data_IF_174303861114
#
_entry.id   IF_174303861114
#
_cell.length_a   1.000
_cell.length_b   1.000
_cell.length_c   1.000
_cell.angle_alpha   90.00
_cell.angle_beta   90.00
_cell.angle_gamma   90.00
#
_symmetry.space_group_name_H-M   'P 1'
#
loop_
_entity.id
_entity.type
_entity.pdbx_description
1 polymer ?
#
# COMPACT_ATOMS: atom_id res chain seq x y z
N UNK A 1 -0.51 20.34 -13.82
CA UNK A 1 -0.45 19.04 -12.85
C UNK A 1 -0.71 18.16 -13.17
N UNK A 2 0.12 17.21 -14.26
CA UNK A 2 -0.39 16.09 -15.16
C UNK A 2 -1.19 14.91 -14.53
N UNK A 3 -2.02 14.11 -15.71
CA UNK A 3 -2.18 12.71 -15.41
C UNK A 3 -1.11 11.83 -14.53
N UNK A 4 -1.55 11.16 -13.61
CA UNK A 4 -0.80 10.31 -13.35
C UNK A 4 0.30 9.29 -14.40
N UNK A 5 1.37 9.21 -14.39
CA UNK A 5 2.36 8.74 -15.16
C UNK A 5 2.78 9.38 -16.24
N UNK A 6 2.71 10.91 -16.39
CA UNK A 6 3.17 12.22 -17.24
C UNK A 6 4.68 12.21 -16.09
N UNK A 7 5.35 12.71 -17.16
CA UNK A 7 7.04 13.19 -16.66
C UNK A 7 6.80 14.71 -16.19
N UNK A 8 7.83 14.80 -15.05
CA UNK A 8 7.50 15.98 -14.12
C UNK A 8 9.10 16.39 -14.03
N UNK A 9 9.57 17.35 -14.22
CA UNK A 9 11.09 17.93 -14.27
C UNK A 9 11.23 18.71 -12.99
N UNK A 10 11.60 18.03 -11.49
CA UNK A 10 11.83 19.02 -11.01
C UNK A 10 12.84 20.02 -10.67
N UNK A 11 12.77 20.80 -10.25
CA UNK A 11 13.79 22.35 -10.17
C UNK A 11 14.03 22.82 -9.27
N UNK A 12 14.86 23.27 -8.43
CA UNK A 12 15.47 24.13 -7.00
C UNK A 12 14.66 25.66 -7.29
N UNK A 13 14.29 26.01 -6.52
CA UNK A 13 13.37 27.50 -6.39
C UNK A 13 14.59 28.52 -6.75
N UNK A 14 14.05 29.47 -7.63
CA UNK A 14 15.03 30.75 -8.11
C UNK A 14 15.31 31.89 -6.89
N UNK A 15 13.92 31.70 -6.36
CA UNK A 15 13.62 32.50 -4.89
C UNK A 15 14.23 32.09 -3.61
N UNK A 16 14.79 32.58 -3.00
CA UNK A 16 15.12 32.68 -1.44
C UNK A 16 14.00 32.56 -0.37
N UNK A 17 13.43 31.37 -0.02
CA UNK A 17 12.81 31.18 1.14
C UNK A 17 12.95 31.41 2.29
N UNK A 18 12.33 32.87 2.71
CA UNK A 18 12.90 33.63 4.14
C UNK A 18 11.27 32.93 4.89
N UNK A 19 10.19 32.60 4.75
CA UNK A 19 8.87 32.14 5.58
C UNK A 19 9.34 30.96 6.28
N UNK A 20 8.97 30.82 7.52
CA UNK A 20 8.68 29.79 8.42
C UNK A 20 8.43 28.41 8.09
N UNK A 21 7.33 28.40 7.06
CA UNK A 21 6.17 27.35 6.55
C UNK A 21 7.41 26.67 5.55
N UNK A 22 8.26 27.48 4.66
CA UNK A 22 9.05 26.85 4.18
C UNK A 22 10.31 26.24 4.97
N UNK A 23 11.06 26.57 5.81
CA UNK A 23 11.92 26.19 5.83
C UNK A 23 12.04 25.30 7.53
N UNK A 24 10.72 24.93 7.55
CA UNK A 24 10.08 24.03 9.32
C UNK A 24 10.58 22.57 8.33
N UNK A 25 11.38 22.19 9.62
CA UNK A 25 11.57 20.63 9.37
C UNK A 25 10.38 19.86 10.04
N UNK A 26 10.17 19.07 8.58
CA UNK A 26 8.48 18.32 8.39
C UNK A 26 8.74 16.64 9.49
N UNK A 27 8.22 16.08 10.29
CA UNK A 27 8.30 14.81 10.90
C UNK A 27 7.01 14.30 10.93
N UNK A 28 6.93 13.22 9.78
CA UNK A 28 6.03 12.46 9.67
C UNK A 28 5.47 11.76 10.60
N UNK A 29 4.05 11.48 11.03
CA UNK A 29 3.57 10.77 12.07
C UNK A 29 2.74 9.44 11.79
N UNK A 30 2.58 9.55 10.81
CA UNK A 30 1.80 8.87 9.62
C UNK A 30 1.44 8.87 8.24
N UNK A 31 1.63 7.51 7.48
CA UNK A 31 1.57 7.43 5.94
C UNK A 31 -0.18 6.73 6.33
N UNK A 32 -1.79 7.09 5.40
CA UNK A 32 -2.31 6.51 4.90
C UNK A 32 -2.00 5.61 3.52
N UNK A 33 -1.68 4.50 4.10
CA UNK A 33 -1.84 3.29 3.02
C UNK A 33 -2.86 2.59 2.65
N UNK A 34 -4.06 3.08 2.96
CA UNK A 34 -5.29 2.30 2.72
C UNK A 34 -5.54 2.68 1.46
N UNK A 35 -6.69 1.50 0.56
CA UNK A 35 -6.48 1.77 -0.68
C UNK A 35 -7.50 3.14 -1.07
N UNK A 36 -6.78 3.44 -2.57
CA UNK A 36 -7.58 4.42 -2.90
C UNK A 36 -8.77 4.16 -4.46
N UNK A 37 -9.02 2.96 -4.77
CA UNK A 37 -9.82 2.41 -5.67
C UNK A 37 -11.36 2.10 -4.34
N UNK A 38 -12.29 2.87 -4.49
CA UNK A 38 -13.02 2.98 -3.99
C UNK A 38 -13.14 3.69 -2.37
N UNK A 39 -14.00 3.12 -1.30
CA UNK A 39 -13.57 3.55 0.44
C UNK A 39 -12.59 2.28 0.88
N UNK A 40 -10.95 2.66 0.90
CA UNK A 40 -10.23 2.36 1.63
C UNK A 40 -10.61 2.27 3.31
N UNK A 41 -10.64 0.73 3.71
CA UNK A 41 -11.08 0.97 5.31
C UNK A 41 -9.72 0.58 6.47
N UNK A 42 -8.51 -0.25 5.29
CA UNK A 42 -7.94 -1.06 6.32
C UNK A 42 -6.60 -0.65 5.87
N UNK A 43 -5.54 -0.36 6.83
CA UNK A 43 -3.95 -0.09 6.18
C UNK A 43 -3.04 -1.01 5.95
N UNK A 44 -3.50 -2.38 6.44
CA UNK A 44 -2.44 -3.24 5.81
C UNK A 44 -3.24 -4.43 5.53
N UNK A 45 -2.68 -5.14 4.83
CA UNK A 45 -4.06 -6.82 4.35
C UNK A 45 -3.86 -7.67 5.25
N UNK A 46 -3.04 -7.82 6.53
CA UNK A 46 -3.21 -8.74 7.81
C UNK A 46 -4.38 -8.25 8.98
N UNK A 47 -4.68 -6.61 8.65
CA UNK A 47 -5.63 -5.99 9.34
C UNK A 47 -7.09 -6.22 8.87
N UNK A 48 -6.87 -6.44 7.61
CA UNK A 48 -8.17 -6.67 6.39
C UNK A 48 -8.46 -8.01 7.06
N UNK A 49 -7.74 -9.05 7.05
CA UNK A 49 -7.67 -10.50 7.47
C UNK A 49 -8.23 -10.80 9.08
N UNK A 50 -7.58 -10.35 9.54
CA UNK A 50 -8.09 -10.37 10.90
C UNK A 50 -9.50 -9.59 11.15
N UNK A 51 -9.59 -8.52 10.89
CA UNK A 51 -10.98 -8.29 10.88
C UNK A 51 -12.43 -8.94 10.13
N UNK A 52 -11.98 -9.57 8.68
CA UNK A 52 -13.19 -9.84 8.00
C UNK A 52 -12.59 -11.67 8.06
N UNK A 53 -13.61 -12.23 8.83
CA UNK A 53 -13.53 -13.70 9.30
C UNK A 53 -13.11 -14.50 8.17
N UNK A 54 -12.49 -15.75 8.33
CA UNK A 54 -12.74 -16.79 7.03
C UNK A 54 -13.14 -16.49 6.30
N UNK A 55 -12.59 -16.42 4.94
CA UNK A 55 -13.66 -16.61 3.54
C UNK A 55 -13.30 -18.18 2.71
N UNK A 56 -14.79 -18.27 2.44
CA UNK A 56 -14.58 -19.37 1.65
C UNK A 56 -13.49 -19.68 0.44
N UNK A 57 -12.90 -18.30 -0.09
CA UNK A 57 -11.90 -18.64 -0.85
C UNK A 57 -10.23 -18.38 -0.43
N UNK A 58 -10.93 -18.34 0.72
CA UNK A 58 -9.38 -18.62 1.79
C UNK A 58 -9.09 -20.62 1.78
N UNK A 59 -10.50 -20.92 2.45
CA UNK A 59 -10.25 -22.46 2.16
C UNK A 59 -10.20 -23.08 1.34
N UNK A 60 -10.91 -22.62 0.05
CA UNK A 60 -9.83 -23.54 -1.07
C UNK A 60 -8.87 -23.13 -1.62
N UNK A 61 -8.25 -22.17 -1.26
CA UNK A 61 -6.46 -21.91 -1.53
C UNK A 61 -5.21 -22.46 -0.46
N UNK A 62 -6.35 -22.89 0.53
CA UNK A 62 -5.68 -23.86 1.23
C UNK A 62 -5.94 -25.18 0.81
N UNK A 63 -6.75 -25.62 0.21
CA UNK A 63 -6.95 -26.83 -0.14
C UNK A 63 -6.03 -27.06 -1.65
N UNK A 64 -6.09 -26.16 -2.34
CA UNK A 64 -5.22 -26.39 -4.05
C UNK A 64 -3.80 -26.43 -3.39
N UNK A 65 -2.99 -25.23 -1.80
CA UNK A 65 -2.13 -25.58 -1.36
C UNK A 65 -1.40 -26.54 -1.26
N UNK A 66 -2.66 -27.52 -0.38
CA UNK A 66 -2.02 -28.53 0.17
C UNK A 66 -1.87 -29.60 -0.71
N UNK A 67 -2.62 -29.60 -1.91
CA UNK A 67 -2.96 -30.54 -3.01
C UNK A 67 -1.46 -30.03 -3.59
N UNK A 68 -0.70 -29.31 -4.16
CA UNK A 68 0.29 -28.74 -4.53
C UNK A 68 1.34 -29.50 -3.66
N UNK A 69 1.31 -28.73 -2.42
CA UNK A 69 2.37 -29.23 -1.68
C UNK A 69 2.64 -30.93 -1.91
N UNK A 70 1.20 -31.73 -1.83
CA UNK A 70 1.55 -33.27 -1.71
C UNK A 70 1.97 -33.72 -3.11
N UNK A 71 2.18 -32.96 -4.11
CA UNK A 71 2.51 -33.25 -5.39
C UNK A 71 3.71 -33.14 -5.89
N UNK A 72 4.32 -32.20 -4.95
CA UNK A 72 5.94 -32.03 -5.12
C UNK A 72 6.97 -32.67 -4.23
N UNK A 73 6.17 -33.53 -3.00
CA UNK A 73 7.10 -34.24 -1.82
C UNK A 73 6.85 -35.64 -2.54
N UNK A 74 6.23 -36.31 -3.29
CA UNK A 74 6.13 -37.65 -4.17
C UNK A 74 6.99 -37.30 -5.57
N UNK A 75 7.92 -36.48 -5.83
CA UNK A 75 9.02 -36.42 -7.20
C UNK A 75 10.40 -35.92 -6.45
#
# INVERSE_FOLDING_TARGET
MGRKKRVITLRKSLLVHTKCIALEKINRKFIDTSSKFGYGRFQIATDKAAFIYPLKKDRVKEEEKAAALAATVSS
#
